data_IF_847579576690
#
_entry.id   IF_847579576690
#
_cell.length_a   1.000
_cell.length_b   1.000
_cell.length_c   1.000
_cell.angle_alpha   90.00
_cell.angle_beta   90.00
_cell.angle_gamma   90.00
#
_symmetry.space_group_name_H-M   'P 1'
#
loop_
_entity.id
_entity.type
_entity.pdbx_description
1 polymer ?
#
# COMPACT_ATOMS: atom_id res chain seq x y z
N UNK A 1 -23.72 16.18 -5.97
CA UNK A 1 -22.31 16.60 -5.70
C UNK A 1 -22.49 17.69 -4.02
N UNK A 2 -21.61 17.45 -3.43
CA UNK A 2 -22.27 18.46 -2.12
C UNK A 2 -21.31 19.82 -2.02
N UNK A 3 -21.22 19.96 -3.37
CA UNK A 3 -20.04 21.18 -3.66
C UNK A 3 -19.18 22.05 -2.94
N UNK A 4 -18.24 20.13 -2.21
CA UNK A 4 -17.29 20.91 -1.65
C UNK A 4 -16.46 21.25 -2.75
N UNK A 5 -14.86 21.88 -2.58
CA UNK A 5 -13.85 21.90 -3.38
C UNK A 5 -12.46 21.11 -2.85
N UNK A 6 -11.66 20.43 -3.69
CA UNK A 6 -10.80 19.33 -2.82
C UNK A 6 -9.53 20.04 -2.95
N UNK A 7 -9.16 20.86 -1.83
CA UNK A 7 -7.75 21.41 -2.10
C UNK A 7 -6.55 20.61 -1.53
N UNK A 8 -6.58 19.74 -1.15
CA UNK A 8 -5.65 18.19 -0.64
C UNK A 8 -5.92 17.41 0.09
N UNK A 9 -4.63 16.63 0.46
CA UNK A 9 -4.96 15.56 1.71
C UNK A 9 -4.05 15.89 2.74
N UNK A 10 -4.64 15.11 3.79
CA UNK A 10 -3.85 15.06 5.09
C UNK A 10 -3.54 13.89 5.80
N UNK A 11 -2.51 13.35 6.02
CA UNK A 11 -2.22 12.12 6.44
C UNK A 11 -1.11 12.11 7.39
N UNK A 12 -0.90 10.82 8.16
CA UNK A 12 0.40 11.00 9.35
C UNK A 12 1.60 10.07 8.29
N UNK A 13 1.24 8.91 7.38
CA UNK A 13 2.53 8.57 6.74
C UNK A 13 2.10 8.71 5.58
N UNK A 14 2.61 9.03 4.83
CA UNK A 14 2.75 9.54 3.13
C UNK A 14 3.58 8.14 2.31
N UNK A 15 3.07 7.05 1.79
CA UNK A 15 3.76 5.94 1.66
C UNK A 15 3.36 6.13 -0.19
N UNK A 16 3.45 7.36 -1.03
CA UNK A 16 2.86 7.47 -2.26
C UNK A 16 4.91 7.61 -3.01
N UNK A 17 4.20 6.85 -4.32
CA UNK A 17 5.59 7.11 -5.05
C UNK A 17 5.23 7.62 -6.56
N UNK A 18 3.95 8.24 -6.40
CA UNK A 18 3.78 9.16 -7.57
C UNK A 18 2.55 10.21 -7.52
N UNK A 19 2.64 11.03 -8.13
CA UNK A 19 1.62 12.64 -8.00
C UNK A 19 -0.18 11.90 -8.05
N UNK A 20 -0.61 12.37 -7.02
CA UNK A 20 -1.97 12.14 -6.73
C UNK A 20 -3.09 13.01 -7.60
N UNK A 21 -2.24 14.09 -8.12
CA UNK A 21 -2.98 15.21 -8.67
C UNK A 21 -3.44 16.24 -7.76
N UNK A 22 -2.57 16.24 -6.68
CA UNK A 22 -2.99 17.09 -4.95
C UNK A 22 -2.23 17.25 -4.32
N UNK A 23 -1.96 18.39 -3.52
CA UNK A 23 -1.21 18.31 -2.41
C UNK A 23 -1.21 17.45 -1.26
N UNK A 24 -0.15 16.50 -0.56
CA UNK A 24 -0.20 15.81 0.48
C UNK A 24 0.52 16.55 1.35
N UNK A 25 0.08 16.45 2.69
CA UNK A 25 0.69 16.63 4.05
C UNK A 25 0.69 16.10 4.76
N UNK A 26 1.75 15.66 4.71
CA UNK A 26 1.72 14.35 6.04
C UNK A 26 2.62 14.35 6.86
N UNK A 27 2.63 14.16 8.38
CA UNK A 27 3.71 13.62 9.59
C UNK A 27 4.96 13.27 8.88
N UNK A 28 5.06 12.37 8.57
CA UNK A 28 6.08 11.51 7.84
C UNK A 28 6.16 11.23 6.42
N UNK A 29 7.07 11.01 5.83
CA UNK A 29 7.43 10.79 4.25
C UNK A 29 7.72 8.98 4.38
N UNK A 30 7.55 8.11 3.49
CA UNK A 30 8.17 6.92 3.69
C UNK A 30 8.68 6.06 2.48
N UNK A 31 9.41 5.94 1.94
CA UNK A 31 9.77 5.37 0.84
C UNK A 31 10.11 4.06 0.98
N UNK A 32 9.15 3.10 0.44
CA UNK A 32 8.61 1.85 0.49
C UNK A 32 8.69 1.15 -1.37
N UNK A 33 10.02 0.09 -0.78
CA UNK A 33 9.83 -0.02 -2.45
C UNK A 33 8.28 -1.48 -2.96
N UNK A 34 8.03 -1.16 -3.64
CA UNK A 34 6.23 -1.43 -4.48
C UNK A 34 7.10 -2.52 -5.72
N UNK A 35 6.64 -3.92 -5.42
CA UNK A 35 6.82 -4.80 -6.27
C UNK A 35 5.67 -5.18 -7.33
N UNK A 36 5.99 -5.51 -8.40
CA UNK A 36 4.69 -6.35 -9.37
C UNK A 36 4.68 -7.65 -8.77
N UNK A 37 3.48 -8.31 -8.61
CA UNK A 37 3.14 -9.39 -8.39
C UNK A 37 4.28 -11.01 -8.91
N UNK A 38 4.19 -10.54 -10.01
CA UNK A 38 5.11 -11.47 -10.67
C UNK A 38 7.14 -11.29 -10.28
N UNK A 39 7.57 -10.14 -9.44
CA UNK A 39 8.55 -9.34 -9.33
C UNK A 39 8.81 -9.07 -7.86
N UNK A 40 8.24 -10.31 -7.36
CA UNK A 40 8.49 -10.34 -5.85
C UNK A 40 9.61 -10.66 -5.55
N UNK A 41 11.23 -10.23 -4.58
CA UNK A 41 12.31 -10.88 -4.01
C UNK A 41 12.43 -11.99 -3.37
N UNK A 42 11.25 -11.97 -2.13
CA UNK A 42 10.74 -12.83 -1.35
C UNK A 42 10.36 -14.25 -1.73
N UNK A 43 9.09 -14.06 -2.80
CA UNK A 43 8.98 -15.28 -3.28
C UNK A 43 9.72 -15.71 -4.36
N UNK A 44 10.86 -15.11 -4.85
CA UNK A 44 11.71 -15.48 -5.98
C UNK A 44 12.57 -16.04 -5.61
N UNK A 45 13.34 -15.58 -3.63
CA UNK A 45 13.90 -16.65 -2.97
C UNK A 45 13.58 -17.84 -2.63
N UNK A 46 11.98 -17.47 -1.77
CA UNK A 46 11.65 -19.07 -1.91
C UNK A 46 11.98 -19.33 -0.12
N UNK A 47 12.82 -18.58 0.74
CA UNK A 47 13.74 -18.77 1.89
C UNK A 47 12.48 -18.33 3.40
N UNK A 48 11.73 -17.70 3.11
CA UNK A 48 10.73 -17.72 4.35
C UNK A 48 9.51 -18.20 3.73
N UNK A 49 8.99 -18.84 5.13
CA UNK A 49 7.51 -18.93 4.69
C UNK A 49 6.37 -17.87 4.85
N UNK A 50 5.66 -17.48 4.01
CA UNK A 50 5.07 -16.37 3.59
C UNK A 50 3.45 -16.96 4.64
N UNK A 51 3.60 -16.63 5.51
CA UNK A 51 2.22 -16.67 6.47
C UNK A 51 1.97 -15.10 6.35
N UNK A 52 0.60 -15.25 5.87
CA UNK A 52 -0.27 -13.83 6.61
C UNK A 52 -0.56 -13.54 7.86
N UNK A 53 -0.10 -12.53 8.48
CA UNK A 53 0.34 -12.02 9.68
C UNK A 53 -1.30 -11.41 9.93
N UNK A 54 -2.47 -12.15 10.45
CA UNK A 54 -3.85 -11.29 10.60
C UNK A 54 -4.96 -12.07 11.24
N UNK A 55 -5.98 -11.81 11.52
CA UNK A 55 -7.08 -12.52 12.46
C UNK A 55 -8.14 -12.69 11.51
N UNK A 56 -8.09 -12.45 10.44
CA UNK A 56 -9.20 -12.30 9.08
C UNK A 56 -8.71 -13.37 8.39
N UNK A 57 -9.66 -14.81 8.69
CA UNK A 57 -9.42 -15.87 7.73
C UNK A 57 -9.79 -15.48 6.67
N UNK A 58 -9.53 -15.90 5.25
CA UNK A 58 -9.81 -15.86 3.94
C UNK A 58 -10.34 -17.30 3.82
N UNK A 59 -11.85 -17.42 4.13
CA UNK A 59 -12.67 -18.48 3.46
C UNK A 59 -12.03 -18.99 2.40
N UNK A 60 -11.41 -20.45 2.41
CA UNK A 60 -10.96 -20.52 1.06
C UNK A 60 -11.01 -20.05 -0.19
N UNK A 61 -9.98 -19.26 -0.68
CA UNK A 61 -9.93 -19.19 -2.23
C UNK A 61 -9.60 -20.50 -2.54
N UNK A 62 -10.63 -21.23 -3.60
CA UNK A 62 -10.63 -22.29 -4.00
C UNK A 62 -9.69 -22.24 -5.26
N UNK A 63 -8.57 -22.60 -5.40
CA UNK A 63 -7.66 -22.74 -6.55
C UNK A 63 -7.63 -24.63 -5.55
#
# INVERSE_FOLDING_TARGET
ALGGEVIGVACIADRTNHDIGMPIYSAIKLDIQVYEADGCPLCEAGEIDLIKPGSREFKELGM
#
